data_IF_667925391236
#
_entry.id   IF_667925391236
#
_cell.length_a   1.000
_cell.length_b   1.000
_cell.length_c   1.000
_cell.angle_alpha   90.00
_cell.angle_beta   90.00
_cell.angle_gamma   90.00
#
_symmetry.space_group_name_H-M   'P 1'
#
loop_
_entity.id
_entity.type
_entity.pdbx_description
1 polymer ?
#
# COMPACT_ATOMS: atom_id res chain seq x y z
N UNK A 1 20.56 -4.49 -7.57
CA UNK A 1 19.19 -5.29 -7.28
C UNK A 1 18.71 -4.75 -8.75
N UNK A 2 18.32 -5.55 -9.47
CA UNK A 2 17.68 -5.58 -10.63
C UNK A 2 16.18 -4.78 -10.17
N UNK A 3 15.27 -3.90 -11.40
CA UNK A 3 14.30 -3.69 -10.99
C UNK A 3 13.03 -4.60 -10.97
N UNK A 4 12.59 -4.70 -9.93
CA UNK A 4 12.01 -6.36 -9.16
C UNK A 4 10.64 -6.24 -9.99
N UNK A 5 9.60 -5.11 -11.47
CA UNK A 5 8.68 -5.47 -11.10
C UNK A 5 8.14 -6.61 -12.82
N UNK A 6 7.75 -7.81 -12.57
CA UNK A 6 7.26 -8.10 -13.79
C UNK A 6 6.50 -7.31 -14.26
N UNK A 7 6.60 -7.32 -15.56
CA UNK A 7 5.42 -7.50 -16.45
C UNK A 7 4.37 -8.09 -16.45
N UNK A 8 3.15 -7.64 -16.66
CA UNK A 8 1.86 -8.39 -16.49
C UNK A 8 1.27 -8.62 -17.53
N UNK A 9 0.89 -9.52 -18.56
CA UNK A 9 0.60 -8.98 -20.03
C UNK A 9 -0.89 -9.03 -19.79
N UNK A 10 -1.25 -9.61 -18.78
CA UNK A 10 -3.18 -9.74 -18.31
C UNK A 10 -3.54 -8.15 -18.76
N UNK A 11 -4.73 -8.42 -20.27
CA UNK A 11 -5.54 -7.43 -20.32
C UNK A 11 -6.36 -6.92 -19.14
N UNK A 12 -6.31 -5.54 -19.22
CA UNK A 12 -7.17 -4.87 -18.06
C UNK A 12 -8.58 -5.19 -17.64
N UNK A 13 -8.98 -5.64 -18.81
CA UNK A 13 -11.07 -6.28 -18.90
C UNK A 13 -10.71 -7.77 -18.02
N UNK A 14 -9.59 -8.48 -18.16
CA UNK A 14 -9.51 -9.53 -16.93
C UNK A 14 -9.02 -8.93 -15.93
N UNK A 15 -8.02 -7.94 -15.73
CA UNK A 15 -8.01 -7.66 -14.30
C UNK A 15 -9.05 -6.89 -13.11
N UNK A 16 -10.19 -6.59 -14.26
CA UNK A 16 -10.98 -6.03 -13.47
C UNK A 16 -12.01 -6.75 -13.13
N UNK A 17 -12.39 -8.23 -13.81
CA UNK A 17 -13.41 -8.87 -13.57
C UNK A 17 -12.30 -10.15 -12.62
N UNK A 18 -11.03 -10.29 -12.36
CA UNK A 18 -10.91 -10.78 -11.31
C UNK A 18 -10.88 -9.87 -9.92
N UNK A 19 -10.64 -8.75 -10.15
CA UNK A 19 -11.03 -7.35 -9.13
C UNK A 19 -12.53 -7.08 -8.46
N UNK A 20 -13.61 -7.63 -9.39
CA UNK A 20 -14.60 -7.70 -8.87
C UNK A 20 -15.37 -8.54 -8.02
N UNK A 21 -14.11 -10.01 -7.94
CA UNK A 21 -14.45 -11.21 -7.41
C UNK A 21 -13.61 -10.78 -5.91
N UNK A 22 -12.32 -10.69 -5.87
CA UNK A 22 -11.27 -10.70 -4.77
C UNK A 22 -11.66 -9.26 -3.72
N UNK A 23 -12.27 -8.37 -4.52
CA UNK A 23 -12.71 -7.32 -3.08
C UNK A 23 -13.62 -7.56 -2.96
N UNK A 24 -15.14 -7.63 -3.26
CA UNK A 24 -15.83 -8.16 -2.00
C UNK A 24 -15.36 -9.42 -1.00
N UNK A 25 -15.01 -10.77 -1.65
CA UNK A 25 -14.12 -11.10 -0.84
C UNK A 25 -13.11 -10.61 0.10
N UNK A 26 -12.32 -10.09 -0.36
CA UNK A 26 -11.73 -9.37 0.44
C UNK A 26 -12.02 -8.62 2.03
N UNK A 27 -12.99 -7.45 1.79
CA UNK A 27 -13.81 -7.37 1.99
C UNK A 27 -14.41 -8.07 3.68
N UNK A 28 -15.18 -8.91 3.43
CA UNK A 28 -15.85 -9.61 4.13
C UNK A 28 -15.02 -10.89 4.96
N UNK A 29 -13.45 -10.73 3.97
CA UNK A 29 -12.41 -11.20 5.56
C UNK A 29 -11.70 -9.99 6.03
N UNK A 30 -11.51 -9.04 5.83
CA UNK A 30 -11.52 -7.88 6.93
C UNK A 30 -12.91 -7.16 8.03
N UNK A 31 -14.09 -7.81 7.21
CA UNK A 31 -14.78 -7.60 8.65
C UNK A 31 -14.68 -9.15 9.68
N UNK A 32 -14.29 -10.31 8.66
CA UNK A 32 -14.15 -11.38 9.94
C UNK A 32 -12.90 -11.25 10.40
N UNK A 33 -11.83 -10.33 10.43
CA UNK A 33 -10.98 -10.09 11.15
C UNK A 33 -11.28 -9.21 12.43
N UNK A 34 -11.81 -7.89 11.85
CA UNK A 34 -12.69 -7.04 13.37
C UNK A 34 -13.51 -7.72 13.81
N UNK A 35 -14.30 -8.68 13.58
CA UNK A 35 -15.21 -9.55 14.51
C UNK A 35 -14.35 -10.28 15.39
N UNK A 36 -13.27 -11.23 14.79
CA UNK A 36 -12.18 -11.77 15.91
C UNK A 36 -11.62 -11.11 16.94
N UNK A 37 -11.79 -9.77 17.01
CA UNK A 37 -11.79 -8.80 17.97
C UNK A 37 -12.57 -8.78 18.89
N UNK A 38 -13.58 -7.99 18.30
CA UNK A 38 -15.06 -7.49 18.95
C UNK A 38 -16.20 -8.55 19.25
N UNK A 39 -16.02 -9.47 18.75
CA UNK A 39 -17.19 -10.51 18.99
C UNK A 39 -17.12 -11.05 20.61
N UNK A 40 -18.64 -11.01 21.14
CA UNK A 40 -18.65 -11.45 22.63
C UNK A 40 -19.90 -12.39 22.32
N UNK A 41 -20.04 -13.19 21.23
CA UNK A 41 -20.70 -14.00 20.97
C UNK A 41 -20.18 -15.28 21.93
N UNK A 42 -21.26 -16.24 22.68
CA UNK A 42 -20.69 -17.26 23.24
C UNK A 42 -19.78 -18.70 22.43
N UNK A 43 -18.82 -19.40 22.64
CA UNK A 43 -17.93 -20.60 22.35
C UNK A 43 -18.81 -21.19 21.49
N UNK A 44 -19.66 -21.70 21.49
CA UNK A 44 -20.36 -22.65 20.61
C UNK A 44 -20.74 -22.05 19.35
N UNK A 45 -21.40 -20.69 19.12
CA UNK A 45 -21.29 -19.20 17.60
C UNK A 45 -19.51 -19.37 17.34
N UNK A 46 -18.48 -19.31 18.45
CA UNK A 46 -17.30 -19.41 17.63
C UNK A 46 -16.70 -20.77 16.60
N UNK A 47 -17.27 -21.57 18.04
CA UNK A 47 -16.86 -23.28 16.63
C UNK A 47 -17.60 -23.54 15.73
N UNK A 48 -18.70 -22.54 15.84
CA UNK A 48 -19.30 -23.02 14.20
C UNK A 48 -18.80 -22.09 13.36
N UNK A 49 -18.63 -20.73 13.75
CA UNK A 49 -17.76 -19.78 12.44
C UNK A 49 -16.58 -20.31 12.14
N UNK A 50 -15.62 -20.69 12.94
CA UNK A 50 -14.47 -21.90 12.83
C UNK A 50 -14.45 -22.65 11.54
N UNK A 51 -15.48 -23.78 11.98
CA UNK A 51 -15.64 -24.65 11.16
C UNK A 51 -16.10 -24.15 9.41
N UNK A 52 -17.01 -23.11 9.14
CA UNK A 52 -17.50 -22.29 8.01
C UNK A 52 -16.34 -21.36 7.45
N UNK A 53 -14.65 -21.21 8.40
CA UNK A 53 -14.20 -20.51 7.97
C UNK A 53 -13.01 -21.43 7.38
N UNK A 54 -12.66 -22.70 8.16
CA UNK A 54 -12.09 -24.02 7.84
C UNK A 54 -12.73 -24.25 6.25
N UNK A 55 -13.50 -24.36 6.22
CA UNK A 55 -14.34 -24.77 4.68
C UNK A 55 -13.87 -24.13 3.86
N UNK A 56 -14.03 -22.37 3.82
CA UNK A 56 -13.80 -21.55 3.00
C UNK A 56 -12.05 -21.32 2.67
N UNK A 57 -11.41 -21.73 3.69
CA UNK A 57 -9.80 -21.74 3.75
C UNK A 57 -9.64 -23.22 2.28
N UNK A 58 -10.37 -24.21 2.91
CA UNK A 58 -10.18 -25.58 2.37
C UNK A 58 -10.64 -25.05 0.92
N UNK A 59 -11.56 -24.25 0.42
CA UNK A 59 -11.91 -23.92 -1.18
C UNK A 59 -10.94 -23.15 -1.49
N UNK A 60 -10.68 -22.01 -1.13
CA UNK A 60 -9.39 -21.36 -1.64
C UNK A 60 -7.88 -21.78 -1.99
N UNK A 61 -7.84 -23.02 -1.10
CA UNK A 61 -6.47 -23.56 -0.95
C UNK A 61 -6.43 -24.94 -2.31
N UNK A 62 -7.71 -24.95 -2.81
CA UNK A 62 -7.80 -25.87 -4.03
C UNK A 62 -5.96 -26.13 -4.96
N UNK A 63 -6.15 -24.42 -5.27
CA UNK A 63 -4.94 -24.00 -5.71
C UNK A 63 -4.33 -23.04 -5.16
N UNK A 64 -2.90 -23.20 -5.22
CA UNK A 64 -2.06 -21.78 -5.05
C UNK A 64 -0.99 -21.48 -5.87
N UNK A 65 -0.72 -20.51 -5.97
CA UNK A 65 0.20 -19.83 -6.37
C UNK A 65 1.55 -20.18 -5.56
N UNK A 66 2.57 -20.77 -6.56
CA UNK A 66 4.07 -21.00 -6.37
C UNK A 66 4.59 -19.64 -6.42
N UNK A 67 4.76 -18.47 -7.08
CA UNK A 67 5.22 -17.30 -7.26
C UNK A 67 4.44 -15.95 -6.04
N UNK A 68 5.13 -15.44 -5.87
CA UNK A 68 4.58 -14.09 -5.04
C UNK A 68 3.50 -13.40 -5.64
N UNK A 69 2.94 -12.38 -5.19
CA UNK A 69 1.86 -11.38 -6.09
C UNK A 69 3.17 -10.15 -6.60
N UNK A 70 3.92 -10.04 -5.73
CA UNK A 70 4.23 -8.62 -6.12
C UNK A 70 3.66 -7.84 -6.24
N UNK A 71 4.52 -6.64 -7.16
CA UNK A 71 4.03 -5.75 -8.12
C UNK A 71 3.78 -5.44 -8.87
N UNK A 72 3.18 -6.57 -9.90
CA UNK A 72 2.54 -6.18 -11.46
C UNK A 72 2.53 -5.47 -11.80
N UNK A 73 2.94 -4.81 -13.42
CA UNK A 73 2.80 -4.16 -13.87
C UNK A 73 2.04 -4.47 -15.08
N UNK A 74 0.77 -3.75 -15.63
CA UNK A 74 -0.20 -4.63 -16.92
C UNK A 74 0.71 -2.99 -18.10
N UNK A 75 0.18 -4.00 -19.36
CA UNK A 75 0.95 -3.22 -20.35
C UNK A 75 0.14 -1.44 -20.49
N UNK A 76 -1.00 -1.35 -20.30
CA UNK A 76 -1.03 0.10 -19.94
C UNK A 76 -0.93 0.94 -18.59
N UNK A 77 0.77 0.15 -18.11
CA UNK A 77 1.39 1.43 -16.77
C UNK A 77 0.56 0.96 -15.56
N UNK A 78 -0.54 0.35 -15.42
CA UNK A 78 -1.36 0.38 -14.40
C UNK A 78 -0.70 -1.10 -13.32
N UNK A 79 -0.59 -0.58 -12.42
CA UNK A 79 0.02 -1.24 -10.68
C UNK A 79 -0.66 -1.74 -10.37
N UNK A 80 -0.62 -3.23 -9.61
CA UNK A 80 -1.11 -4.23 -9.42
C UNK A 80 -0.87 -4.62 -8.22
N UNK A 81 -1.06 -3.82 -7.10
CA UNK A 81 0.28 -4.20 -6.10
C UNK A 81 -1.28 -5.41 -4.73
N UNK A 82 -1.35 -6.06 -5.12
CA UNK A 82 -2.97 -6.98 -4.99
C UNK A 82 -2.58 -7.21 -3.75
N UNK A 83 -0.88 -7.62 -3.01
CA UNK A 83 -0.50 -8.40 -1.86
C UNK A 83 0.30 -7.40 -1.10
N UNK A 84 0.30 -6.41 -1.49
CA UNK A 84 0.63 -5.19 -0.13
C UNK A 84 0.13 -5.11 0.61
N UNK A 85 0.94 -5.08 1.93
CA UNK A 85 0.08 -4.69 3.06
C UNK A 85 -0.95 -3.61 3.65
N UNK A 86 -0.94 -2.53 2.55
CA UNK A 86 -1.88 -1.11 3.06
C UNK A 86 -2.73 -1.30 1.80
N UNK A 87 -2.37 -1.44 0.20
CA UNK A 87 -3.22 -1.04 -0.70
C UNK A 87 -3.54 -2.46 -1.38
N UNK A 88 -3.10 -3.32 -0.74
CA UNK A 88 -3.30 -5.06 -1.64
C UNK A 88 -4.77 -5.16 -1.71
N UNK A 89 -5.56 -5.16 -2.93
CA UNK A 89 -7.09 -5.33 -2.97
C UNK A 89 -7.24 -7.27 -2.27
N UNK A 90 -6.26 -7.73 -2.41
CA UNK A 90 -6.32 -8.94 -1.83
C UNK A 90 -5.68 -9.50 -0.68
N UNK A 91 -5.33 -8.45 -0.06
CA UNK A 91 -4.40 -8.44 1.26
C UNK A 91 -5.22 -8.20 2.40
N UNK A 92 -6.26 -8.86 3.35
CA UNK A 92 -7.36 -7.99 4.42
C UNK A 92 -6.70 -7.87 5.73
N UNK A 93 -5.71 -7.99 5.46
CA UNK A 93 -4.85 -6.91 6.79
C UNK A 93 -4.20 -5.78 6.55
N UNK A 94 -4.51 -5.39 4.91
CA UNK A 94 -4.59 -4.08 4.50
C UNK A 94 -5.59 -3.26 4.55
N UNK A 95 -5.50 -1.75 5.89
CA UNK A 95 -6.13 -0.78 5.99
C UNK A 95 -6.39 -0.63 4.16
N UNK A 96 -7.83 -0.64 4.09
CA UNK A 96 -7.81 -0.26 2.67
C UNK A 96 -7.97 1.33 2.01
N UNK A 97 -6.74 1.39 1.92
CA UNK A 97 -6.30 2.86 1.20
C UNK A 97 -6.58 2.66 -0.19
N UNK A 98 -7.35 3.84 -0.54
CA UNK A 98 -7.75 4.50 -2.19
C UNK A 98 -6.87 5.84 -2.10
N UNK A 99 -5.25 5.68 -2.26
CA UNK A 99 -4.31 6.88 -2.38
C UNK A 99 -4.93 7.35 -3.89
N UNK A 100 -5.39 8.64 -3.58
CA UNK A 100 -5.18 9.45 -4.76
C UNK A 100 -3.76 10.54 -4.87
N UNK A 101 -3.29 10.43 -6.28
CA UNK A 101 -1.81 10.87 -6.03
C UNK A 101 -2.18 11.57 -8.03
N UNK A 102 -0.96 12.82 -7.61
CA UNK A 102 -0.89 13.56 -8.71
C UNK A 102 0.65 13.45 -9.48
N UNK A 103 1.01 14.44 -10.62
CA UNK A 103 2.10 14.63 -11.35
C UNK A 103 2.92 14.98 -10.29
N UNK A 104 2.59 16.22 -9.67
CA UNK A 104 3.58 16.82 -9.48
C UNK A 104 3.78 16.31 -7.69
N UNK A 105 3.53 15.02 -7.52
CA UNK A 105 4.23 14.46 -6.41
C UNK A 105 3.27 14.78 -5.02
N UNK A 106 1.79 15.11 -5.22
CA UNK A 106 1.17 15.14 -3.85
C UNK A 106 0.24 13.61 -4.06
N UNK A 107 -0.07 13.18 -2.74
CA UNK A 107 -1.05 12.00 -2.11
C UNK A 107 -1.56 12.06 -0.83
N UNK A 108 -3.06 11.53 -1.11
CA UNK A 108 -3.71 11.68 -0.55
C UNK A 108 -5.28 10.40 -0.01
N UNK A 109 -5.26 10.30 0.47
CA UNK A 109 -6.45 9.07 0.81
C UNK A 109 -7.14 9.29 2.48
N UNK A 110 -8.35 9.31 2.38
CA UNK A 110 -9.37 9.10 3.27
C UNK A 110 -9.20 7.96 3.64
N UNK A 111 -9.04 7.37 5.18
CA UNK A 111 -9.51 5.58 5.27
C UNK A 111 -9.76 5.53 6.94
N UNK A 112 -10.42 4.06 7.02
CA UNK A 112 -10.49 3.81 8.26
C UNK A 112 -9.53 3.09 8.84
N UNK A 113 -9.55 3.31 10.42
CA UNK A 113 -8.85 2.46 11.11
C UNK A 113 -9.68 1.40 12.39
N UNK A 114 -10.08 0.39 11.87
CA UNK A 114 -10.94 -0.27 13.02
C UNK A 114 -9.96 -1.18 14.12
N UNK A 115 -10.72 -2.14 15.25
CA UNK A 115 -10.09 -2.62 16.14
C UNK A 115 -8.76 -3.44 15.86
N UNK A 116 -9.32 -4.05 14.65
CA UNK A 116 -8.02 -4.83 13.92
C UNK A 116 -6.94 -4.14 14.08
N UNK A 117 -6.49 -2.90 14.21
CA UNK A 117 -5.52 -1.84 13.99
C UNK A 117 -5.36 -1.40 15.63
N UNK A 118 -6.01 -1.41 16.80
CA UNK A 118 -5.50 -1.08 17.81
C UNK A 118 -3.99 -1.47 18.27
N UNK A 119 -3.66 -0.48 18.82
CA UNK A 119 -2.42 -0.51 19.71
C UNK A 119 -2.61 -0.54 21.14
N UNK A 120 -2.26 0.62 21.77
CA UNK A 120 -2.80 1.55 23.08
C UNK A 120 -4.38 1.33 23.20
N UNK A 121 -5.19 1.04 23.96
CA UNK A 121 -6.28 1.54 24.50
C UNK A 121 -7.16 2.63 23.79
N UNK A 122 -8.18 2.27 22.84
CA UNK A 122 -8.66 3.53 21.83
C UNK A 122 -8.18 3.97 20.60
N UNK A 123 -6.77 3.38 20.46
CA UNK A 123 -5.70 4.63 19.12
C UNK A 123 -4.76 3.09 18.28
N UNK A 124 -4.74 3.51 17.28
CA UNK A 124 -4.29 2.82 16.13
C UNK A 124 -2.61 2.30 16.81
N UNK A 125 -2.02 1.63 16.14
CA UNK A 125 -0.86 1.34 16.74
C UNK A 125 0.19 1.58 15.82
N UNK A 126 1.37 2.40 16.66
CA UNK A 126 2.15 2.94 15.98
C UNK A 126 2.89 2.49 14.72
N UNK A 127 3.28 1.20 14.80
CA UNK A 127 3.44 0.64 13.52
C UNK A 127 2.56 0.50 12.11
N UNK A 128 1.43 0.36 12.80
CA UNK A 128 0.26 0.58 11.88
C UNK A 128 0.58 2.10 11.55
N UNK A 129 0.73 3.13 12.08
CA UNK A 129 0.87 4.59 11.19
C UNK A 129 1.91 4.45 10.79
N UNK A 130 3.47 4.11 11.16
CA UNK A 130 4.47 3.93 10.34
C UNK A 130 4.17 3.28 9.14
N UNK A 131 3.38 2.08 9.32
CA UNK A 131 3.13 1.20 7.60
C UNK A 131 2.16 2.03 6.70
N UNK A 132 1.28 2.68 6.96
CA UNK A 132 0.46 3.89 6.26
C UNK A 132 1.29 5.64 5.70
N UNK A 133 2.30 5.69 6.50
CA UNK A 133 3.25 6.81 6.24
C UNK A 133 3.86 6.70 5.04
N UNK A 134 4.67 5.27 5.16
CA UNK A 134 5.55 4.92 4.40
C UNK A 134 5.53 4.39 3.07
N UNK A 135 3.51 4.11 2.88
CA UNK A 135 3.24 3.79 1.67
C UNK A 135 2.55 5.00 1.02
N UNK A 136 2.01 5.84 1.81
CA UNK A 136 1.68 7.23 1.31
C UNK A 136 2.96 8.31 0.51
N UNK A 137 4.04 7.87 1.02
CA UNK A 137 5.21 8.72 1.45
C UNK A 137 5.43 8.02 -0.26
N UNK A 138 6.05 6.82 -0.32
CA UNK A 138 6.23 5.71 -1.80
C UNK A 138 5.16 6.05 -3.03
N UNK A 139 3.80 6.72 -2.79
CA UNK A 139 2.93 6.97 -3.65
C UNK A 139 3.28 8.29 -3.91
N UNK A 140 3.43 9.47 -3.48
CA UNK A 140 3.21 10.87 -3.59
C UNK A 140 4.76 10.83 -4.65
N UNK A 141 6.15 10.36 -4.11
CA UNK A 141 7.34 9.85 -4.78
C UNK A 141 7.28 9.03 -6.42
N UNK A 142 6.24 7.99 -5.87
CA UNK A 142 6.27 7.08 -7.54
C UNK A 142 5.24 8.42 -8.56
N UNK A 143 4.36 8.56 -7.84
CA UNK A 143 3.84 9.84 -9.27
C UNK A 143 4.90 10.98 -9.92
N UNK A 144 5.35 11.17 -9.30
CA UNK A 144 6.39 12.09 -10.09
C UNK A 144 7.11 11.54 -11.01
N UNK A 145 6.95 10.21 -11.76
CA UNK A 145 7.32 9.12 -12.60
C UNK A 145 8.91 8.49 -12.20
N UNK A 146 9.81 8.99 -10.94
CA UNK A 146 10.54 8.77 -10.50
C UNK A 146 10.67 7.71 -9.49
N UNK A 147 10.53 6.66 -9.17
CA UNK A 147 9.72 5.84 -7.94
C UNK A 147 11.38 6.14 -7.19
N UNK A 148 11.16 5.38 -5.89
CA UNK A 148 12.05 5.50 -4.76
C UNK A 148 12.10 4.20 -3.85
N UNK A 149 13.48 3.88 -3.21
CA UNK A 149 12.99 2.65 -2.20
C UNK A 149 13.02 3.87 -0.87
N UNK A 150 12.57 3.42 0.19
CA UNK A 150 12.82 3.72 1.35
C UNK A 150 13.99 3.78 1.96
N UNK A 151 14.78 4.74 2.15
CA UNK A 151 15.83 5.05 2.48
C UNK A 151 16.12 5.40 3.85
N UNK A 152 14.96 6.38 4.42
CA UNK A 152 15.21 6.63 5.69
C UNK A 152 13.31 7.06 5.91
N UNK A 153 13.04 6.77 7.14
CA UNK A 153 11.60 7.16 7.56
C UNK A 153 11.68 8.08 9.06
N UNK A 154 11.56 8.92 9.15
CA UNK A 154 11.62 9.64 10.54
C UNK A 154 9.55 10.42 10.72
N UNK A 155 9.63 9.97 11.86
CA UNK A 155 7.91 9.92 12.01
C UNK A 155 7.87 10.53 13.54
N UNK A 156 6.95 11.86 14.11
CA UNK A 156 6.93 12.53 15.16
C UNK A 156 5.40 12.48 15.41
N UNK A 157 5.46 11.28 16.61
CA UNK A 157 3.99 10.89 16.87
C UNK A 157 3.88 12.64 17.86
N UNK A 158 2.62 13.23 17.24
CA UNK A 158 2.38 14.73 17.88
C UNK A 158 1.18 14.28 19.06
N UNK A 159 0.43 13.20 18.66
CA UNK A 159 -0.75 12.97 19.88
C UNK A 159 -1.15 11.97 19.31
N UNK A 160 -2.22 10.59 20.18
CA UNK A 160 -2.58 9.41 19.35
C UNK A 160 -3.32 9.03 18.79
N UNK A 161 -2.77 8.75 17.34
CA UNK A 161 -3.86 8.83 16.72
C UNK A 161 -5.14 8.13 16.87
N UNK A 162 -6.37 8.26 17.13
CA UNK A 162 -7.49 7.66 17.29
C UNK A 162 -7.70 6.39 16.36
N UNK A 163 -8.66 5.27 16.68
CA UNK A 163 -9.40 4.46 15.57
C UNK A 163 -10.48 5.47 15.18
N UNK A 164 -10.62 5.07 13.76
CA UNK A 164 -11.99 5.69 13.82
C UNK A 164 -11.20 6.05 12.05
N UNK A 165 -12.24 6.85 11.23
CA UNK A 165 -11.69 8.28 10.22
C UNK A 165 -10.91 8.84 10.29
N UNK A 166 -9.48 8.66 9.20
CA UNK A 166 -8.81 9.52 9.18
C UNK A 166 -8.62 9.74 7.97
N UNK A 167 -7.67 11.03 7.95
CA UNK A 167 -7.28 11.64 6.55
C UNK A 167 -5.42 11.62 6.43
N UNK A 168 -4.76 10.75 5.21
CA UNK A 168 -3.44 11.19 5.24
C UNK A 168 -3.31 12.01 4.06
N UNK A 169 -2.07 12.72 3.96
CA UNK A 169 -1.79 13.87 2.86
C UNK A 169 0.06 13.64 3.05
N UNK A 170 0.52 13.44 1.76
CA UNK A 170 1.81 13.50 1.46
C UNK A 170 2.09 14.80 0.55
N UNK A 171 3.30 14.87 0.05
CA UNK A 171 4.28 15.46 -0.96
C UNK A 171 5.53 15.07 -1.33
N UNK A 172 5.98 15.58 -2.36
CA UNK A 172 7.43 15.56 -2.47
C UNK A 172 8.04 17.66 -2.12
N UNK A 173 8.75 17.02 -1.26
CA UNK A 173 9.53 18.59 -0.88
C UNK A 173 10.28 19.19 -1.43
N UNK A 174 11.53 17.93 -2.00
CA UNK A 174 12.68 18.33 -3.26
C UNK A 174 12.94 17.20 -3.05
N UNK A 175 14.21 17.49 -4.41
CA UNK A 175 15.08 16.29 -5.20
C UNK A 175 16.25 16.65 -5.50
N UNK A 176 17.38 15.77 -5.09
CA UNK A 176 18.58 15.89 -5.71
C UNK A 176 18.96 14.52 -5.94
N UNK A 177 19.12 14.62 -7.66
CA UNK A 177 19.71 13.36 -8.31
C UNK A 177 19.01 12.44 -8.18
N UNK A 178 19.94 11.06 -6.75
CA UNK A 178 19.36 10.12 -6.27
C UNK A 178 18.82 10.13 -5.38
N UNK A 179 18.20 11.04 -4.49
CA UNK A 179 17.43 11.20 -3.42
C UNK A 179 16.18 12.09 -3.61
N UNK A 180 15.19 11.58 -3.06
CA UNK A 180 13.74 12.50 -3.18
C UNK A 180 13.07 12.57 -1.62
N UNK A 181 13.36 13.48 -1.44
CA UNK A 181 12.92 13.82 0.57
C UNK A 181 10.69 14.09 0.27
N UNK A 182 10.28 13.87 0.89
CA UNK A 182 8.75 14.06 1.02
C UNK A 182 8.36 13.64 2.33
N UNK A 183 7.08 14.71 2.63
CA UNK A 183 6.38 14.92 4.37
C UNK A 183 4.92 14.39 4.15
N UNK A 184 4.66 13.95 5.18
CA UNK A 184 3.47 13.63 5.16
C UNK A 184 2.64 13.16 6.72
N UNK A 185 1.55 13.56 6.50
CA UNK A 185 0.53 14.03 7.80
C UNK A 185 -0.50 13.11 7.92
N UNK A 186 -0.71 12.36 9.28
CA UNK A 186 -1.89 12.14 9.22
C UNK A 186 -2.98 12.39 10.20
N UNK A 187 -4.06 13.11 10.18
CA UNK A 187 -4.95 13.80 10.50
C UNK A 187 -6.04 12.96 11.08
N UNK A 188 -6.64 13.15 12.42
CA UNK A 188 -7.59 12.66 13.02
C UNK A 188 -8.69 13.67 13.24
N UNK A 189 -9.68 13.55 14.11
CA UNK A 189 -10.73 14.72 14.33
C UNK A 189 -10.41 15.89 15.28
N UNK A 190 -8.94 15.63 15.85
CA UNK A 190 -8.89 16.65 16.68
C UNK A 190 -7.37 17.08 15.83
N UNK A 191 -7.45 16.93 14.91
CA UNK A 191 -5.82 17.15 14.04
C UNK A 191 -5.06 16.39 13.98
N UNK A 192 -4.00 17.01 13.73
CA UNK A 192 -2.47 16.35 13.31
C UNK A 192 -2.27 15.62 14.14
N UNK A 193 -1.90 13.92 14.34
CA UNK A 193 -1.75 13.08 14.95
C UNK A 193 -0.38 12.41 15.03
N UNK A 194 0.11 12.38 13.58
CA UNK A 194 1.75 11.53 13.21
C UNK A 194 2.02 12.72 11.90
N UNK A 195 3.22 12.85 11.77
CA UNK A 195 4.04 13.59 10.65
C UNK A 195 5.29 12.58 10.73
N UNK A 196 5.89 12.49 9.30
CA UNK A 196 6.97 11.82 8.40
C UNK A 196 7.44 12.79 7.56
N UNK A 197 8.79 12.48 7.87
CA UNK A 197 9.53 12.73 6.88
C UNK A 197 10.67 11.09 6.43
N UNK A 198 10.27 11.28 4.79
CA UNK A 198 11.04 10.24 4.05
C UNK A 198 11.70 10.44 2.95
N UNK A 199 12.92 9.86 3.06
CA UNK A 199 13.97 9.89 1.91
C UNK A 199 14.20 8.80 1.19
N UNK A 200 13.77 8.68 0.04
CA UNK A 200 13.64 7.85 -0.95
C UNK A 200 14.96 7.88 -2.23
N UNK A 201 14.97 6.33 -2.42
CA UNK A 201 16.41 6.34 -3.10
C UNK A 201 16.22 6.04 -4.29
N UNK A 202 16.80 7.02 -5.23
CA UNK A 202 16.65 6.24 -6.85
C UNK A 202 17.07 5.10 -6.99
N UNK A 203 16.28 3.55 -7.32
CA UNK A 203 17.48 2.61 -7.67
C UNK A 203 18.52 2.89 -8.34
N UNK A 204 19.38 1.61 -7.72
CA UNK A 204 20.64 1.41 -8.45
C UNK A 204 19.93 1.40 -10.36
N UNK A 205 19.86 0.26 -10.68
CA UNK A 205 19.24 -0.53 -12.06
C UNK A 205 18.80 0.64 -12.50
N UNK A 206 17.96 1.98 -12.48
CA UNK A 206 16.89 2.51 -12.87
C UNK A 206 18.47 4.14 -13.00
N UNK A 207 19.22 3.79 -12.36
CA UNK A 207 20.12 4.81 -12.61
C UNK A 207 21.11 4.83 -13.42
N UNK A 208 21.24 2.92 -13.75
CA UNK A 208 22.29 3.02 -14.97
C UNK A 208 21.85 3.20 -16.16
N UNK A 209 20.36 2.81 -16.37
CA UNK A 209 19.65 2.85 -17.79
C UNK A 209 19.33 3.95 -17.81
N UNK A 210 19.09 5.26 -16.96
CA UNK A 210 19.32 6.59 -17.28
C UNK A 210 20.74 7.03 -17.97
N UNK A 211 21.59 6.42 -17.27
CA UNK A 211 22.67 6.94 -17.31
C UNK A 211 23.38 6.29 -19.19
N UNK A 212 23.22 5.53 -19.32
CA UNK A 212 23.23 4.53 -20.77
C UNK A 212 22.25 4.94 -21.73
N UNK A 213 21.04 5.62 -21.60
CA UNK A 213 20.13 6.23 -22.46
C UNK A 213 21.26 7.38 -22.74
N UNK A 214 21.99 8.80 -21.44
CA UNK A 214 21.94 9.55 -21.98
C UNK A 214 23.08 9.76 -22.79
N UNK A 215 24.03 8.48 -22.52
CA UNK A 215 25.60 8.31 -23.51
C UNK A 215 25.16 8.09 -24.37
N UNK A 216 24.11 7.48 -25.10
CA UNK A 216 23.16 6.84 -26.27
C UNK A 216 22.52 8.28 -26.74
N UNK A 217 22.27 9.44 -25.92
CA UNK A 217 21.54 10.70 -27.09
C UNK A 217 20.19 10.26 -27.00
N UNK A 218 19.93 9.01 -26.33
CA UNK A 218 18.16 8.87 -26.24
C UNK A 218 17.34 9.51 -24.68
N UNK A 219 16.57 10.34 -25.74
CA UNK A 219 15.38 10.50 -24.20
C UNK A 219 14.99 9.88 -23.95
N UNK A 220 14.57 8.97 -22.70
CA UNK A 220 14.05 8.38 -22.60
C UNK A 220 12.83 8.44 -21.84
N UNK A 221 11.36 8.59 -22.04
CA UNK A 221 10.15 9.08 -21.25
C UNK A 221 10.22 8.07 -20.25
N UNK A 222 10.00 8.83 -18.85
CA UNK A 222 10.06 7.67 -17.43
C UNK A 222 9.00 6.14 -17.31
N UNK A 223 7.89 6.13 -17.88
CA UNK A 223 7.37 5.08 -18.49
C UNK A 223 8.42 3.78 -18.82
N UNK A 224 9.13 4.49 -19.65
CA UNK A 224 10.22 3.33 -20.50
C UNK A 224 11.33 2.63 -20.23
N UNK A 225 11.51 3.72 -19.13
CA UNK A 225 12.58 3.26 -17.96
C UNK A 225 11.93 2.02 -17.00
N UNK A 226 10.78 1.89 -17.15
CA UNK A 226 10.17 0.31 -16.22
C UNK A 226 10.08 -1.04 -16.59
N UNK A 227 10.16 -0.81 -18.10
CA UNK A 227 10.02 -1.92 -18.86
C UNK A 227 11.24 -2.24 -19.16
#
# INVERSE_FOLDING_TARGET
MSWPFAVDDTPDAVVDEEAAVWRPFTHSVRELIDACVQSAVDLDEVRAAQADVDAAVARLNKARMAATLGQAHSPSGRRRPWGNPVIGLRNPIAPPLEVHSDPSGRAECDFHCGAAYEGPPGLVHGGVVSLILDQVLGHAVGATGRPGMTGTLTIVYRKGTPLGDLRIEAQVDRRDDVKTWASARIIGPDGVTAEAEGVFLLPRAIRERLAQAEAEGISLPMPEILE
#
